data_IF_437362271943
#
_entry.id   IF_437362271943
#
_cell.length_a   1.000
_cell.length_b   1.000
_cell.length_c   1.000
_cell.angle_alpha   90.00
_cell.angle_beta   90.00
_cell.angle_gamma   90.00
#
_symmetry.space_group_name_H-M   'P 1'
#
loop_
_entity.id
_entity.type
_entity.pdbx_description
1 polymer ?
#
# COMPACT_ATOMS: atom_id res chain seq x y z
N UNK A 1 -74.91 -6.94 -31.98
CA UNK A 1 -74.62 -8.46 -32.63
C UNK A 1 -73.39 -8.41 -31.85
N UNK A 2 -72.95 -9.59 -30.89
CA UNK A 2 -71.35 -10.11 -30.48
C UNK A 2 -70.19 -9.61 -30.57
N UNK A 3 -69.55 -9.73 -29.43
CA UNK A 3 -68.17 -9.24 -29.03
C UNK A 3 -66.88 -10.94 -29.76
N UNK A 4 -66.13 -10.28 -29.55
CA UNK A 4 -65.02 -10.68 -28.66
C UNK A 4 -63.70 -10.64 -28.68
N UNK A 5 -62.73 -10.41 -27.80
CA UNK A 5 -61.35 -10.34 -27.49
C UNK A 5 -60.23 -10.63 -28.79
N UNK A 6 -59.48 -8.77 -28.19
CA UNK A 6 -58.00 -9.63 -28.28
C UNK A 6 -56.87 -8.54 -27.33
N UNK A 7 -57.00 -9.03 -25.96
CA UNK A 7 -56.13 -8.56 -24.70
C UNK A 7 -54.78 -9.00 -25.70
N UNK A 8 -54.06 -7.81 -25.25
CA UNK A 8 -52.42 -7.85 -25.07
C UNK A 8 -51.94 -6.66 -23.85
N UNK A 9 -52.01 -7.26 -22.98
CA UNK A 9 -50.79 -6.26 -21.72
C UNK A 9 -49.33 -6.38 -22.27
N UNK A 10 -48.91 -5.23 -22.28
CA UNK A 10 -47.75 -5.21 -22.26
C UNK A 10 -47.01 -3.94 -21.40
N UNK A 11 -47.02 -4.24 -20.18
CA UNK A 11 -46.46 -3.31 -19.30
C UNK A 11 -45.17 -2.68 -20.08
N UNK A 12 -45.06 -1.14 -19.23
CA UNK A 12 -43.40 -0.30 -19.65
C UNK A 12 -43.39 0.29 -18.77
N UNK A 13 -42.04 -0.51 -18.27
CA UNK A 13 -41.86 -0.01 -16.46
C UNK A 13 -41.04 1.34 -16.27
N UNK A 14 -41.48 2.29 -15.03
CA UNK A 14 -40.67 2.90 -14.85
C UNK A 14 -39.30 3.03 -14.92
N UNK A 15 -38.31 3.87 -15.50
CA UNK A 15 -36.75 4.47 -14.91
C UNK A 15 -36.59 5.38 -13.98
N UNK A 16 -36.68 4.77 -12.61
CA UNK A 16 -35.92 5.76 -11.47
C UNK A 16 -34.70 5.92 -11.45
N UNK A 17 -33.77 7.00 -11.84
CA UNK A 17 -32.69 6.79 -12.22
C UNK A 17 -32.23 7.16 -10.65
N UNK A 18 -31.40 5.95 -10.08
CA UNK A 18 -30.99 6.07 -8.69
C UNK A 18 -29.22 6.50 -9.09
N UNK A 19 -29.05 7.90 -9.13
CA UNK A 19 -27.90 8.52 -9.05
C UNK A 19 -27.51 8.38 -7.39
N UNK A 20 -26.72 7.28 -7.10
CA UNK A 20 -25.94 7.24 -6.00
C UNK A 20 -24.74 7.74 -6.10
N UNK A 21 -24.98 9.39 -5.77
CA UNK A 21 -23.05 10.12 -5.17
C UNK A 21 -22.67 9.29 -4.26
N UNK A 22 -21.62 8.48 -4.47
CA UNK A 22 -20.33 8.05 -3.73
C UNK A 22 -20.21 8.92 -2.80
N UNK A 23 -20.40 9.19 -1.32
CA UNK A 23 -19.64 10.10 -1.00
C UNK A 23 -18.09 9.38 -0.79
N UNK A 24 -17.35 9.92 -1.36
CA UNK A 24 -16.03 9.74 -1.41
C UNK A 24 -15.68 10.39 -0.10
N UNK A 25 -15.68 10.05 1.39
CA UNK A 25 -15.30 10.61 2.36
C UNK A 25 -13.39 10.92 2.57
N UNK A 26 -12.85 12.27 1.96
CA UNK A 26 -11.81 12.82 2.44
C UNK A 26 -10.94 11.79 2.93
N UNK A 27 -9.88 11.11 2.21
CA UNK A 27 -9.13 10.15 2.80
C UNK A 27 -8.51 11.06 4.30
N UNK A 28 -8.65 10.23 5.32
CA UNK A 28 -8.23 10.79 6.45
C UNK A 28 -6.26 11.22 6.27
N UNK A 29 -5.74 12.61 6.38
CA UNK A 29 -4.37 12.49 6.10
C UNK A 29 -4.27 12.22 7.59
N UNK A 30 -2.58 11.09 6.85
CA UNK A 30 -1.81 10.69 8.05
C UNK A 30 -1.18 11.90 9.17
N UNK A 31 -1.49 11.68 10.46
CA UNK A 31 -0.73 12.33 11.28
C UNK A 31 0.44 12.32 11.84
N UNK A 32 0.60 13.01 12.62
CA UNK A 32 1.67 13.09 13.59
C UNK A 32 2.14 12.05 14.44
N UNK A 33 0.91 11.79 15.06
CA UNK A 33 0.92 11.14 16.48
C UNK A 33 0.29 9.23 15.74
N UNK A 34 -0.43 9.28 14.66
CA UNK A 34 -0.50 7.95 14.09
C UNK A 34 0.87 7.29 13.27
N UNK A 35 2.15 8.43 12.70
CA UNK A 35 3.38 8.03 12.06
C UNK A 35 3.82 7.80 13.08
N UNK A 36 3.83 8.12 14.16
CA UNK A 36 5.09 7.92 15.68
C UNK A 36 4.24 6.83 16.21
N UNK A 37 2.84 6.32 16.32
CA UNK A 37 2.12 4.49 16.66
C UNK A 37 3.02 3.83 15.75
N UNK A 38 2.81 3.85 14.12
CA UNK A 38 3.19 2.61 13.25
C UNK A 38 4.70 2.42 13.93
N UNK A 39 5.69 3.86 13.06
CA UNK A 39 7.09 3.68 13.79
C UNK A 39 7.14 2.49 15.29
N UNK A 40 6.69 3.09 16.12
CA UNK A 40 6.50 2.49 17.40
C UNK A 40 5.95 0.80 17.96
N UNK A 41 5.03 0.95 16.69
CA UNK A 41 4.85 -0.98 16.86
C UNK A 41 5.65 -1.52 15.56
N UNK A 42 6.16 -0.85 14.31
CA UNK A 42 6.99 -1.83 14.11
C UNK A 42 8.30 -2.43 14.81
N UNK A 43 8.80 -1.04 15.18
CA UNK A 43 9.98 -1.76 16.34
C UNK A 43 9.90 -2.55 17.12
N UNK A 44 8.44 -2.55 17.99
CA UNK A 44 7.65 -3.82 19.22
C UNK A 44 7.69 -4.98 18.97
N UNK A 45 6.98 -5.37 17.33
CA UNK A 45 6.68 -6.16 16.48
C UNK A 45 7.95 -7.31 16.05
N UNK A 46 8.64 -6.05 15.47
CA UNK A 46 9.68 -6.59 14.78
C UNK A 46 10.55 -7.97 15.34
N UNK A 47 10.70 -8.30 16.53
CA UNK A 47 11.21 -9.45 17.24
C UNK A 47 10.81 -10.76 17.61
N UNK A 48 9.04 -10.45 17.47
CA UNK A 48 8.34 -11.53 16.81
C UNK A 48 7.78 -11.87 16.08
N UNK A 49 7.58 -10.69 15.08
CA UNK A 49 7.07 -11.08 13.83
C UNK A 49 7.97 -10.85 12.38
N UNK A 50 9.45 -10.81 12.72
CA UNK A 50 10.33 -10.66 12.13
C UNK A 50 10.19 -9.28 10.93
N UNK A 51 11.31 -9.21 10.09
CA UNK A 51 11.52 -7.86 9.23
C UNK A 51 10.42 -7.18 8.64
N UNK A 52 9.61 -6.06 8.87
CA UNK A 52 8.45 -5.95 8.43
C UNK A 52 8.57 -5.25 6.66
N UNK A 53 8.17 -6.34 5.87
CA UNK A 53 8.22 -6.01 4.37
C UNK A 53 7.22 -5.22 3.28
N UNK A 54 6.90 -4.20 3.17
CA UNK A 54 5.51 -3.47 3.25
C UNK A 54 5.04 -4.24 1.51
N UNK A 55 4.34 -4.74 2.23
CA UNK A 55 3.22 -4.58 0.99
C UNK A 55 1.58 -4.63 1.95
N UNK A 56 0.60 -4.49 1.46
CA UNK A 56 -0.80 -4.63 1.24
C UNK A 56 -1.48 -5.46 2.20
N UNK A 57 -0.90 -6.55 1.94
CA UNK A 57 -0.89 -8.26 2.42
C UNK A 57 -0.18 -8.35 3.54
N UNK A 58 0.52 -8.19 3.49
CA UNK A 58 1.79 -7.84 4.87
C UNK A 58 1.63 -7.49 5.91
N UNK A 59 0.66 -5.89 5.54
CA UNK A 59 -0.21 -5.01 7.00
C UNK A 59 -1.32 -5.76 7.61
N UNK A 60 -1.84 -6.42 6.62
CA UNK A 60 -2.87 -7.61 7.06
C UNK A 60 -2.77 -8.58 7.32
N UNK A 61 -1.57 -9.43 7.77
CA UNK A 61 -0.98 -10.58 7.91
C UNK A 61 -0.76 -10.04 9.37
N UNK A 62 0.33 -9.14 9.34
CA UNK A 62 0.77 -8.41 10.72
C UNK A 62 -0.07 -7.98 12.07
N UNK A 63 -1.45 -7.63 11.13
CA UNK A 63 -2.72 -7.27 11.85
C UNK A 63 -3.25 -8.98 12.98
N UNK A 64 -3.11 -9.63 11.98
CA UNK A 64 -3.87 -10.81 12.44
C UNK A 64 -2.96 -11.84 13.60
N UNK A 65 -1.37 -11.51 13.23
CA UNK A 65 -0.35 -12.43 13.89
C UNK A 65 -0.16 -11.82 15.58
N UNK A 66 -0.16 -10.39 15.17
CA UNK A 66 -0.20 -9.20 16.80
C UNK A 66 -1.44 -9.83 16.91
N UNK A 67 -2.88 -9.65 16.71
CA UNK A 67 -3.88 -10.38 17.81
C UNK A 67 -4.03 -11.60 18.18
N UNK A 68 -2.62 -12.21 17.29
CA UNK A 68 -2.65 -13.91 18.41
C UNK A 68 -1.57 -13.74 19.33
N UNK A 69 -1.11 -12.54 19.16
CA UNK A 69 0.26 -12.12 20.74
C UNK A 69 -0.93 -11.46 21.46
N UNK A 70 -0.07 -10.05 21.53
CA UNK A 70 -0.92 -9.11 22.40
C UNK A 70 -2.28 -8.44 21.77
N UNK A 71 -2.27 -8.19 21.09
CA UNK A 71 -3.07 -7.35 20.02
C UNK A 71 -2.25 -5.74 20.41
N UNK A 72 -1.61 -5.84 20.10
CA UNK A 72 -0.74 -4.29 20.14
C UNK A 72 -1.24 -3.13 19.04
N UNK A 73 -1.28 -3.39 18.10
CA UNK A 73 -1.76 -2.99 17.25
C UNK A 73 -3.37 -2.21 17.32
N UNK A 74 -4.17 -3.40 17.69
CA UNK A 74 -5.77 -2.65 18.47
C UNK A 74 -5.79 -2.10 19.12
N UNK A 75 -4.45 -2.09 20.31
CA UNK A 75 -4.67 -1.72 21.62
C UNK A 75 -4.12 0.14 21.19
N UNK A 76 -3.73 0.26 20.28
CA UNK A 76 -2.84 1.20 20.03
C UNK A 76 -3.88 2.24 19.40
N UNK A 77 -5.56 1.60 19.02
CA UNK A 77 -6.52 2.15 18.38
C UNK A 77 -6.27 2.13 16.93
N UNK A 78 -6.02 1.34 16.50
CA UNK A 78 -5.91 0.92 14.75
C UNK A 78 -6.98 -0.06 14.77
N UNK A 79 -8.02 0.32 13.97
CA UNK A 79 -8.16 -0.94 13.51
C UNK A 79 -7.69 -1.61 11.91
N UNK A 80 -7.79 -2.54 11.32
CA UNK A 80 -7.37 -3.22 10.22
C UNK A 80 -7.18 -2.55 9.05
N UNK A 81 -8.43 -1.76 8.65
CA UNK A 81 -8.48 -1.02 7.48
C UNK A 81 -7.64 0.51 7.89
N UNK A 82 -7.77 1.01 9.41
CA UNK A 82 -7.08 2.27 9.51
C UNK A 82 -5.08 1.74 9.52
N UNK A 83 -5.11 0.45 10.46
CA UNK A 83 -3.59 0.05 10.48
C UNK A 83 -2.97 0.35 8.99
N UNK A 84 -3.64 -0.41 7.79
CA UNK A 84 -2.83 -0.66 6.79
C UNK A 84 -2.97 0.42 5.93
N UNK A 85 -3.98 1.52 5.78
CA UNK A 85 -3.77 2.72 5.93
C UNK A 85 -2.07 4.09 6.11
N UNK A 86 -2.59 3.36 7.87
CA UNK A 86 -1.08 4.48 8.50
C UNK A 86 -0.67 4.18 7.61
N UNK A 87 -0.12 2.46 7.86
CA UNK A 87 1.47 1.56 7.61
C UNK A 87 1.56 2.38 6.17
N UNK A 88 0.65 2.08 5.09
CA UNK A 88 0.93 2.29 4.12
C UNK A 88 1.36 3.53 3.98
N UNK A 89 0.47 4.51 4.56
CA UNK A 89 1.23 6.35 3.97
C UNK A 89 2.54 6.29 4.88
N UNK A 90 2.52 5.69 6.44
CA UNK A 90 3.92 6.22 6.25
C UNK A 90 4.91 5.25 5.65
N UNK A 91 4.55 4.17 5.21
CA UNK A 91 5.54 3.76 4.30
C UNK A 91 6.25 4.98 2.97
N UNK A 92 4.85 5.19 2.45
CA UNK A 92 5.03 5.94 1.59
C UNK A 92 5.65 7.07 1.70
N UNK A 93 5.47 7.74 2.70
CA UNK A 93 5.80 9.50 3.31
C UNK A 93 7.43 8.80 3.79
N UNK A 94 7.96 7.90 4.51
CA UNK A 94 9.75 7.13 4.29
C UNK A 94 10.36 7.28 3.30
N UNK A 95 9.51 6.56 1.99
CA UNK A 95 10.48 6.72 0.50
C UNK A 95 10.07 8.12 0.29
N UNK A 96 9.53 9.27 0.38
CA UNK A 96 9.67 10.28 0.22
C UNK A 96 10.24 11.22 0.84
N UNK A 97 11.23 10.82 2.32
CA UNK A 97 12.10 11.56 3.10
C UNK A 97 13.59 11.00 2.34
N UNK A 98 13.75 10.06 1.96
CA UNK A 98 14.83 9.01 0.76
C UNK A 98 15.88 10.90 -0.03
N UNK A 99 16.84 11.12 0.27
CA UNK A 99 17.13 11.62 -0.82
C UNK A 99 17.22 11.27 -2.10
N UNK A 100 16.86 11.90 -2.79
CA UNK A 100 16.51 11.13 -4.67
C UNK A 100 17.78 10.46 -4.80
N UNK A 101 18.63 11.11 -5.08
CA UNK A 101 19.74 10.16 -5.26
C UNK A 101 20.30 8.98 -4.37
N UNK A 102 20.33 8.89 -3.34
CA UNK A 102 19.81 7.52 -2.35
C UNK A 102 18.85 6.31 -2.90
N UNK A 103 17.87 7.01 -3.34
CA UNK A 103 16.77 6.26 -3.51
C UNK A 103 16.83 5.81 -5.04
N UNK A 104 17.41 6.61 -6.04
CA UNK A 104 17.51 5.94 -7.42
C UNK A 104 18.60 5.25 -6.96
N UNK A 105 19.78 5.68 -6.16
CA UNK A 105 20.73 4.33 -5.94
C UNK A 105 20.24 2.69 -5.97
N UNK A 106 19.27 2.91 -5.43
CA UNK A 106 18.68 1.58 -4.98
C UNK A 106 17.96 0.51 -6.27
N UNK A 107 17.73 1.25 -7.47
CA UNK A 107 17.65 -0.07 -7.93
C UNK A 107 19.37 0.21 -9.57
N UNK A 108 20.04 0.84 -8.76
CA UNK A 108 21.49 0.73 -9.68
C UNK A 108 21.87 -0.71 -9.58
N UNK A 109 22.10 -1.35 -10.74
CA UNK A 109 22.85 -2.50 -11.15
C UNK A 109 21.55 -3.66 -11.48
N UNK A 110 20.38 -3.28 -11.27
CA UNK A 110 19.27 -4.36 -11.16
C UNK A 110 19.00 -4.91 -12.24
N UNK A 111 19.40 -4.27 -13.54
CA UNK A 111 19.19 -4.72 -14.94
C UNK A 111 20.77 -5.56 -14.93
N UNK A 112 21.48 -4.89 -14.92
CA UNK A 112 22.80 -5.54 -15.55
C UNK A 112 22.37 -6.85 -14.77
N UNK A 113 22.54 -7.00 -13.74
CA UNK A 113 22.23 -8.23 -12.55
C UNK A 113 21.43 -9.53 -13.34
N UNK A 114 20.25 -8.23 -13.97
CA UNK A 114 19.40 -9.48 -14.92
C UNK A 114 20.21 -10.10 -16.14
N UNK A 115 21.43 -9.28 -16.32
CA UNK A 115 21.83 -9.69 -17.86
C UNK A 115 23.08 -10.40 -17.77
N UNK A 116 23.54 -10.30 -16.38
CA UNK A 116 24.48 -11.14 -16.14
C UNK A 116 24.11 -12.70 -15.42
N UNK A 117 22.87 -12.58 -15.52
CA UNK A 117 22.46 -14.27 -15.05
C UNK A 117 22.67 -15.09 -15.84
N UNK A 118 21.98 -16.69 -15.76
CA UNK A 118 22.01 -17.77 -16.62
C UNK A 118 20.98 -17.74 -17.52
N UNK A 119 19.60 -16.78 -17.20
CA UNK A 119 18.53 -17.21 -17.91
C UNK A 119 18.44 -17.39 -19.56
N UNK A 120 17.52 -17.91 -20.19
CA UNK A 120 17.86 -17.08 -21.53
C UNK A 120 17.18 -16.00 -22.13
N UNK A 121 17.00 -15.80 -23.69
CA UNK A 121 16.63 -14.42 -24.04
C UNK A 121 15.87 -13.99 -23.95
N UNK A 122 14.23 -14.91 -23.76
CA UNK A 122 12.84 -14.53 -23.50
C UNK A 122 12.68 -14.12 -21.99
N UNK A 123 13.62 -15.24 -20.51
CA UNK A 123 13.54 -15.35 -19.70
C UNK A 123 13.98 -13.56 -19.07
N UNK A 124 15.06 -13.54 -19.51
CA UNK A 124 15.82 -11.88 -19.48
C UNK A 124 15.17 -10.76 -20.02
N UNK A 125 14.10 -10.71 -20.92
CA UNK A 125 13.33 -9.96 -21.46
C UNK A 125 12.02 -9.77 -20.86
N UNK A 126 11.54 -10.82 -19.57
CA UNK A 126 10.30 -10.84 -18.81
C UNK A 126 10.92 -10.51 -17.50
N UNK A 127 12.15 -10.95 -16.76
CA UNK A 127 12.77 -10.50 -15.97
C UNK A 127 12.90 -8.60 -16.07
N UNK A 128 13.05 -8.73 -16.89
CA UNK A 128 13.70 -6.97 -17.49
C UNK A 128 12.16 -6.39 -17.41
N UNK A 129 11.38 -6.70 -17.59
CA UNK A 129 10.31 -6.00 -17.77
C UNK A 129 9.21 -6.20 -16.42
N UNK A 130 10.21 -7.16 -15.61
CA UNK A 130 9.01 -7.17 -14.15
C UNK A 130 10.07 -6.16 -13.57
N UNK A 131 11.51 -5.97 -13.66
CA UNK A 131 12.52 -5.55 -12.76
C UNK A 131 11.56 -3.63 -13.14
N UNK A 132 11.55 -3.47 -14.42
CA UNK A 132 10.90 -1.98 -14.69
C UNK A 132 9.63 -1.34 -14.11
N UNK A 133 9.14 -2.13 -14.32
CA UNK A 133 7.45 -2.43 -13.69
C UNK A 133 7.59 -2.46 -12.11
N UNK A 134 8.81 -2.82 -11.16
CA UNK A 134 8.57 -2.87 -9.90
C UNK A 134 9.29 -1.00 -9.64
N UNK A 135 10.48 -1.00 -10.41
CA UNK A 135 11.04 0.36 -9.62
C UNK A 135 10.01 1.70 -10.24
N UNK A 136 9.56 1.28 -11.19
CA UNK A 136 7.73 2.64 -11.74
C UNK A 136 6.54 2.31 -10.79
N UNK A 137 6.12 1.29 -10.37
CA UNK A 137 5.54 0.99 -9.08
C UNK A 137 6.16 2.24 -7.55
N UNK A 138 7.82 1.53 -7.14
CA UNK A 138 8.18 2.12 -6.12
C UNK A 138 8.19 3.42 -6.18
N UNK A 139 8.85 4.28 -7.57
CA UNK A 139 8.72 5.71 -7.76
C UNK A 139 7.07 6.38 -7.71
N UNK A 140 6.42 5.60 -7.93
CA UNK A 140 4.85 5.94 -7.86
C UNK A 140 4.69 6.42 -6.56
N UNK A 141 4.39 5.15 -5.65
CA UNK A 141 4.87 4.95 -4.07
C UNK A 141 5.38 6.51 -3.25
N UNK A 142 6.53 6.50 -3.93
CA UNK A 142 7.44 7.55 -3.51
C UNK A 142 7.10 8.91 -3.35
N UNK A 143 6.46 9.46 -4.66
CA UNK A 143 5.46 10.47 -5.25
C UNK A 143 4.74 10.91 -4.79
N UNK A 144 3.57 9.69 -4.27
CA UNK A 144 2.37 9.68 -3.13
C UNK A 144 2.54 9.96 -2.29
N UNK A 145 3.77 9.69 -1.63
CA UNK A 145 4.48 9.50 -0.39
C UNK A 145 4.01 11.19 -0.23
N UNK A 146 4.90 12.09 -1.16
CA UNK A 146 4.95 13.54 -0.84
C UNK A 146 4.20 14.41 0.08
N UNK A 147 3.03 13.92 0.28
CA UNK A 147 1.65 14.00 0.72
C UNK A 147 1.86 14.14 2.63
N UNK A 148 2.50 12.85 2.70
CA UNK A 148 3.04 12.28 4.54
C UNK A 148 4.17 12.95 5.30
N UNK A 149 5.44 13.66 3.85
CA UNK A 149 6.42 14.14 4.72
C UNK A 149 6.58 14.77 5.51
N UNK A 150 5.57 15.42 6.00
CA UNK A 150 5.36 16.51 7.26
C UNK A 150 4.98 15.72 8.94
N UNK A 151 4.50 14.35 8.56
CA UNK A 151 4.10 13.33 9.25
C UNK A 151 5.34 12.46 9.83
N UNK A 152 6.24 12.21 8.50
CA UNK A 152 6.77 10.79 8.68
C UNK A 152 8.08 11.35 9.13
N UNK A 153 8.49 12.76 8.49
CA UNK A 153 10.12 13.26 8.65
C UNK A 153 10.91 13.12 9.74
N UNK A 154 10.12 13.13 10.93
CA UNK A 154 10.68 13.34 12.06
C UNK A 154 11.18 11.69 13.07
N UNK A 155 10.46 10.68 11.75
CA UNK A 155 10.87 9.44 12.39
C UNK A 155 11.49 8.84 11.19
N UNK A 156 12.17 9.94 10.28
CA UNK A 156 12.66 9.17 9.14
C UNK A 156 14.10 8.43 9.26
N UNK A 157 15.15 8.64 10.29
CA UNK A 157 15.65 7.82 10.70
C UNK A 157 15.46 6.73 11.44
N UNK A 158 14.56 6.61 12.08
CA UNK A 158 14.63 5.09 13.11
C UNK A 158 13.76 4.13 11.95
N UNK A 159 13.14 4.76 10.44
CA UNK A 159 12.16 4.14 9.63
C UNK A 159 13.35 3.70 8.67
N UNK A 160 14.72 4.08 8.55
CA UNK A 160 15.96 3.67 7.85
C UNK A 160 16.04 2.87 8.31
N UNK A 161 16.22 2.21 9.89
CA UNK A 161 16.63 0.94 10.31
C UNK A 161 15.53 0.16 10.29
N UNK A 162 14.34 0.49 10.17
CA UNK A 162 13.11 -0.55 10.24
C UNK A 162 13.24 -0.88 9.23
N UNK A 163 13.23 -0.67 8.08
CA UNK A 163 12.38 -0.58 6.74
C UNK A 163 13.49 -0.36 5.74
N UNK A 164 15.15 0.05 5.83
CA UNK A 164 15.87 0.24 4.90
C UNK A 164 16.85 -0.98 4.63
N UNK A 165 17.79 -1.17 3.60
CA UNK A 165 18.46 -2.32 3.09
C UNK A 165 19.19 -2.26 4.57
N UNK A 166 19.94 -3.53 5.04
CA UNK A 166 20.75 -4.07 6.01
C UNK A 166 21.94 -3.03 4.75
N UNK A 167 22.70 -2.53 4.84
CA UNK A 167 24.19 -2.03 4.86
C UNK A 167 25.14 -3.05 5.01
N UNK A 168 24.87 -4.43 4.30
CA UNK A 168 26.33 -5.07 5.09
C UNK A 168 27.43 -4.66 4.81
#
# INVERSE_FOLDING_TARGET
MSAILGRRIATGLLAASLALGALVLPARALTLEEAGKVVQLLGELEPELGRFAYDEEEADRWFDDDAGLDGRIAKAGFDRESWKEAVGATFRGYLATIAAERFEATFSGLTEKVDASDLNAEQKTEMRSFVEEKIAETRALRAEGAQYINAVQPYAARLDELLGDEQE
#
